data_IF_739333994911
#
_entry.id   IF_739333994911
#
_cell.length_a   1.000
_cell.length_b   1.000
_cell.length_c   1.000
_cell.angle_alpha   90.00
_cell.angle_beta   90.00
_cell.angle_gamma   90.00
#
_symmetry.space_group_name_H-M   'P 1'
#
loop_
_entity.id
_entity.type
_entity.pdbx_description
1 polymer ?
#
# COMPACT_ATOMS: atom_id res chain seq x y z
N UNK A 1 -34.18 4.48 10.62
CA UNK A 1 -33.17 3.58 10.78
C UNK A 1 -31.83 4.34 9.62
N UNK A 2 -31.34 4.82 10.26
CA UNK A 2 -30.05 5.63 9.92
C UNK A 2 -29.18 4.28 8.49
N UNK A 3 -28.49 4.23 7.94
CA UNK A 3 -27.48 3.94 7.25
C UNK A 3 -26.61 3.51 7.72
N UNK A 4 -25.83 2.25 7.63
CA UNK A 4 -24.39 2.13 8.19
C UNK A 4 -23.25 3.33 8.22
N UNK A 5 -22.86 3.93 9.01
CA UNK A 5 -21.64 5.05 8.24
C UNK A 5 -20.56 4.38 7.60
N UNK A 6 -20.11 5.00 6.45
CA UNK A 6 -18.67 4.29 6.05
C UNK A 6 -17.88 3.76 6.97
N UNK A 7 -17.86 2.24 7.21
CA UNK A 7 -16.14 2.38 7.95
C UNK A 7 -15.07 2.75 7.01
N UNK A 8 -14.71 3.81 7.85
CA UNK A 8 -13.33 4.49 7.48
C UNK A 8 -12.20 3.26 7.30
N UNK A 9 -12.04 3.33 6.68
CA UNK A 9 -10.60 2.46 6.93
C UNK A 9 -8.84 2.93 6.86
N UNK A 10 -8.23 2.54 6.99
CA UNK A 10 -6.61 3.18 7.46
C UNK A 10 -5.91 2.58 6.22
N UNK A 11 -5.11 3.25 5.38
CA UNK A 11 -4.53 3.02 4.59
C UNK A 11 -2.79 3.54 4.48
N UNK A 12 -2.07 2.37 4.54
CA UNK A 12 -0.67 2.74 4.75
C UNK A 12 0.22 2.21 3.77
N UNK A 13 0.70 3.29 2.96
CA UNK A 13 1.21 3.17 1.81
C UNK A 13 2.77 3.57 2.00
N UNK A 14 3.91 2.95 1.62
CA UNK A 14 5.32 2.95 1.76
C UNK A 14 5.36 3.11 0.10
N UNK A 15 6.61 3.75 0.15
CA UNK A 15 7.78 4.07 -0.80
C UNK A 15 9.34 3.51 -0.36
N UNK A 16 9.54 2.28 -0.76
CA UNK A 16 10.96 1.84 -0.37
C UNK A 16 11.94 2.20 -1.49
N UNK A 17 13.11 2.80 -0.97
CA UNK A 17 14.07 3.35 -1.81
C UNK A 17 15.57 2.13 -1.45
N UNK A 18 15.98 1.66 -2.55
CA UNK A 18 16.86 1.06 -1.95
C UNK A 18 18.00 1.64 -2.66
N UNK A 19 19.26 0.90 -2.15
CA UNK A 19 20.40 2.13 -2.00
C UNK A 19 21.03 2.34 -3.65
N UNK A 20 21.38 3.11 -4.06
CA UNK A 20 21.92 3.53 -5.68
C UNK A 20 22.98 2.58 -6.04
N UNK A 21 23.34 1.86 -5.10
CA UNK A 21 24.74 0.72 -5.80
C UNK A 21 23.78 -0.57 -5.48
N UNK A 22 22.87 -0.81 -5.10
CA UNK A 22 21.90 -2.03 -5.01
C UNK A 22 22.05 -2.79 -6.14
N UNK A 23 22.57 -4.68 -5.92
CA UNK A 23 22.24 -5.21 -6.87
C UNK A 23 20.58 -5.84 -7.37
N UNK A 24 20.51 -6.80 -7.85
CA UNK A 24 19.59 -7.12 -8.51
C UNK A 24 18.96 -7.75 -7.42
N UNK A 25 19.72 -8.67 -6.82
CA UNK A 25 20.18 -9.59 -5.34
C UNK A 25 19.49 -9.13 -4.33
N UNK A 26 20.03 -7.78 -3.79
CA UNK A 26 19.82 -6.64 -2.81
C UNK A 26 18.08 -6.38 -2.70
N UNK A 27 18.09 -6.03 -4.25
CA UNK A 27 16.33 -5.77 -4.47
C UNK A 27 15.56 -6.46 -3.90
N UNK A 28 16.20 -8.43 -4.84
CA UNK A 28 15.26 -9.41 -4.31
C UNK A 28 15.27 -9.99 -2.83
N UNK A 29 16.47 -9.26 -2.21
CA UNK A 29 16.10 -9.75 -0.99
C UNK A 29 15.20 -8.65 -0.50
N UNK A 30 14.92 -7.42 -0.57
CA UNK A 30 14.15 -6.55 0.11
C UNK A 30 12.79 -6.82 -0.48
N UNK A 31 12.32 -7.53 -1.81
CA UNK A 31 11.21 -8.19 -1.94
C UNK A 31 10.31 -9.30 -1.18
N UNK A 32 11.74 -10.21 -0.99
CA UNK A 32 11.31 -11.33 -0.10
C UNK A 32 11.11 -10.90 1.59
N UNK A 33 11.61 -9.58 2.08
CA UNK A 33 10.97 -9.31 3.03
C UNK A 33 9.24 -9.11 2.99
N UNK A 34 9.08 -8.56 2.09
CA UNK A 34 8.00 -7.69 1.47
C UNK A 34 6.93 -9.33 1.89
N UNK A 35 7.41 -9.69 0.67
CA UNK A 35 6.43 -11.14 1.09
C UNK A 35 6.19 -11.80 2.29
N UNK A 36 7.12 -12.06 2.94
CA UNK A 36 6.74 -11.88 4.73
C UNK A 36 5.56 -11.66 5.20
N UNK A 37 6.40 -10.06 5.12
CA UNK A 37 5.61 -9.04 6.21
C UNK A 37 4.06 -9.03 5.60
N UNK A 38 3.62 -9.49 3.95
CA UNK A 38 2.13 -10.17 3.66
C UNK A 38 1.37 -10.81 4.54
N UNK A 39 1.93 -11.55 5.64
CA UNK A 39 1.92 -13.01 6.35
C UNK A 39 1.31 -11.75 7.44
N UNK A 40 0.93 -10.90 8.03
CA UNK A 40 0.45 -10.34 9.11
C UNK A 40 -0.81 -10.56 9.34
N UNK A 41 -1.47 -10.62 10.23
CA UNK A 41 -3.34 -10.98 10.02
C UNK A 41 -3.83 -9.69 10.13
N UNK A 42 -3.36 -9.10 10.49
CA UNK A 42 -4.49 -7.49 10.72
C UNK A 42 -4.29 -7.11 9.33
N UNK A 43 -3.62 -7.22 8.33
CA UNK A 43 -3.78 -6.29 6.82
C UNK A 43 -4.66 -7.24 6.18
N UNK A 44 -5.46 -6.10 5.87
CA UNK A 44 -6.69 -6.69 5.12
C UNK A 44 -6.57 -6.93 3.55
N UNK A 45 -5.68 -6.12 2.95
CA UNK A 45 -4.99 -6.54 1.66
C UNK A 45 -3.81 -5.80 1.35
N UNK A 46 -2.89 -6.38 0.90
CA UNK A 46 -1.45 -6.04 0.44
C UNK A 46 -1.37 -5.84 -0.91
N UNK A 47 -0.51 -4.48 -1.66
CA UNK A 47 -0.26 -4.45 -2.98
C UNK A 47 1.38 -4.31 -2.73
N UNK A 48 2.09 -4.82 -3.42
CA UNK A 48 3.57 -4.53 -3.37
C UNK A 48 3.43 -4.55 -5.18
N UNK A 49 4.64 -3.49 -5.24
CA UNK A 49 4.30 -3.39 -6.82
C UNK A 49 6.01 -2.59 -7.10
N UNK A 50 5.77 -2.06 -8.22
CA UNK A 50 6.93 -1.59 -8.88
C UNK A 50 6.66 -0.13 -9.40
N UNK A 51 7.59 1.05 -9.73
CA UNK A 51 7.43 1.65 -10.55
C UNK A 51 6.35 1.62 -11.91
N UNK A 52 5.61 2.24 -12.25
CA UNK A 52 4.50 2.00 -13.73
C UNK A 52 5.41 2.34 -14.64
N UNK A 53 5.47 2.30 -15.63
CA UNK A 53 5.68 3.01 -17.33
C UNK A 53 4.55 4.50 -17.00
N UNK A 54 4.27 4.74 -16.92
CA UNK A 54 3.49 6.07 -16.63
C UNK A 54 4.46 7.30 -17.08
N UNK A 55 4.62 8.45 -17.61
CA UNK A 55 5.13 9.66 -17.78
C UNK A 55 4.68 11.00 -17.64
N UNK A 56 4.41 11.31 -16.68
CA UNK A 56 4.44 12.69 -16.07
C UNK A 56 5.22 13.32 -15.09
N UNK A 57 5.83 14.86 -15.01
CA UNK A 57 6.40 15.46 -14.37
C UNK A 57 5.87 15.14 -12.82
N UNK A 58 4.83 14.82 -12.43
CA UNK A 58 3.72 14.77 -11.35
C UNK A 58 4.02 13.87 -10.41
N UNK A 59 4.91 12.48 -11.60
CA UNK A 59 4.80 10.66 -10.86
C UNK A 59 5.95 10.88 -10.20
N UNK A 60 6.26 10.48 -8.81
CA UNK A 60 7.03 9.64 -8.25
C UNK A 60 7.40 8.45 -9.15
N UNK A 61 8.81 8.25 -9.75
CA UNK A 61 9.17 6.69 -9.96
C UNK A 61 10.84 5.91 -9.61
N UNK A 62 10.96 7.06 -8.65
CA UNK A 62 12.70 6.83 -8.55
C UNK A 62 12.63 5.60 -7.32
N UNK A 63 10.99 5.27 -6.77
CA UNK A 63 11.54 3.99 -5.57
C UNK A 63 11.22 2.90 -6.16
N UNK A 64 11.80 1.97 -5.47
CA UNK A 64 11.79 0.41 -6.01
C UNK A 64 10.58 -0.30 -5.83
N UNK A 65 10.60 -0.03 -4.89
CA UNK A 65 9.28 -0.59 -4.08
C UNK A 65 8.03 0.20 -3.67
N UNK A 66 6.61 -0.64 -3.97
CA UNK A 66 5.29 0.18 -3.59
C UNK A 66 5.56 -0.79 -2.56
N UNK A 67 4.64 -0.51 -1.62
CA UNK A 67 4.10 -1.31 -0.44
C UNK A 67 2.69 -0.66 -0.13
N UNK A 68 1.82 -1.41 0.04
CA UNK A 68 0.72 -0.39 0.34
C UNK A 68 -0.13 -1.71 1.01
N UNK A 69 -0.82 -1.54 2.05
CA UNK A 69 -1.80 -2.03 2.87
C UNK A 69 -3.10 -1.36 3.43
N UNK A 70 -3.73 -2.24 3.98
CA UNK A 70 -5.07 -1.25 4.05
C UNK A 70 -5.60 -2.27 5.43
N UNK A 71 -5.58 -1.41 6.45
CA UNK A 71 -6.41 -2.20 7.63
C UNK A 71 -7.72 -1.67 7.63
N UNK A 72 -8.43 -2.12 8.97
CA UNK A 72 -9.87 -2.02 9.63
C UNK A 72 -10.12 -0.79 10.04
N UNK A 73 -9.02 -0.62 10.69
CA UNK A 73 -9.21 0.51 11.59
C UNK A 73 -7.38 1.09 12.14
N UNK A 74 -6.80 1.99 12.72
CA UNK A 74 -5.43 2.57 13.40
C UNK A 74 -5.37 1.51 14.02
N UNK A 75 -6.17 0.71 15.41
CA UNK A 75 -5.64 -0.10 16.03
C UNK A 75 -4.96 -1.36 15.12
N UNK A 76 -5.56 -2.02 14.47
CA UNK A 76 -5.19 -2.85 13.40
C UNK A 76 -3.63 -2.46 12.85
N UNK A 77 -3.62 -1.37 12.35
CA UNK A 77 -2.05 -0.65 11.80
C UNK A 77 -1.15 -1.04 13.41
N UNK A 78 -1.41 -0.33 14.26
CA UNK A 78 -0.74 -0.50 15.58
C UNK A 78 -0.27 -1.62 15.70
N UNK A 79 -1.20 -2.33 15.49
CA UNK A 79 -0.95 -4.28 15.91
C UNK A 79 -0.17 -4.66 14.80
N UNK A 80 -0.42 -4.36 13.75
CA UNK A 80 0.73 -4.01 12.30
C UNK A 80 2.45 -4.48 12.70
N UNK A 81 2.23 -2.97 13.47
CA UNK A 81 3.93 -2.11 13.88
C UNK A 81 4.18 -3.03 14.66
N UNK A 82 3.98 -3.73 15.43
CA UNK A 82 4.06 -4.19 16.65
C UNK A 82 4.13 -5.78 16.70
N UNK A 83 3.72 -6.58 15.55
CA UNK A 83 3.68 -7.74 14.63
C UNK A 83 5.10 -8.31 15.19
N UNK A 84 4.90 -9.54 14.42
CA UNK A 84 6.57 -10.10 14.84
C UNK A 84 7.34 -10.12 13.74
N UNK A 85 6.39 -10.33 12.81
CA UNK A 85 6.81 -10.27 11.26
C UNK A 85 7.34 -9.32 11.21
N UNK A 86 6.81 -7.97 11.58
CA UNK A 86 7.09 -6.45 11.34
C UNK A 86 8.20 -6.10 11.93
N UNK A 87 8.33 -6.52 13.35
CA UNK A 87 10.20 -6.64 13.63
C UNK A 87 10.92 -7.50 12.54
N UNK A 88 10.97 -8.67 12.74
CA UNK A 88 11.59 -9.04 12.00
C UNK A 88 12.25 -8.36 10.56
N UNK A 89 11.12 -7.95 10.03
CA UNK A 89 11.32 -7.60 8.42
C UNK A 89 12.01 -5.83 8.34
N UNK A 90 12.16 -5.16 9.87
CA UNK A 90 12.45 -4.10 10.17
C UNK A 90 13.96 -4.46 10.78
N UNK A 91 14.65 -5.60 10.21
CA UNK A 91 15.87 -6.12 11.64
C UNK A 91 16.39 -6.28 10.73
N UNK A 92 16.17 -7.59 9.43
CA UNK A 92 16.74 -8.10 8.79
C UNK A 92 16.65 -7.76 7.66
N UNK A 93 16.02 -7.09 7.04
CA UNK A 93 15.68 -6.35 5.57
C UNK A 93 16.24 -5.05 6.20
N UNK A 94 16.34 -4.13 7.18
CA UNK A 94 16.79 -3.30 6.65
C UNK A 94 18.09 -2.20 5.76
N UNK A 95 19.16 -3.62 5.72
CA UNK A 95 20.03 -3.13 5.24
C UNK A 95 19.86 -2.77 3.18
N UNK A 96 18.59 -3.30 3.42
CA UNK A 96 18.44 -3.62 1.64
C UNK A 96 17.55 -2.16 0.78
N UNK A 97 17.33 -1.10 1.84
CA UNK A 97 16.78 0.27 1.74
C UNK A 97 17.83 1.34 2.10
N UNK A 98 17.74 2.53 1.51
CA UNK A 98 18.52 3.47 1.92
C UNK A 98 17.60 4.57 2.40
N UNK A 99 16.45 4.75 1.61
CA UNK A 99 15.03 5.68 2.47
C UNK A 99 14.02 5.24 2.34
N UNK A 100 12.93 5.38 3.02
CA UNK A 100 11.40 4.91 3.17
C UNK A 100 10.78 5.85 3.06
N UNK A 101 9.50 6.24 2.11
CA UNK A 101 8.80 7.20 2.92
C UNK A 101 7.13 6.71 2.64
N UNK A 102 6.56 7.21 4.08
CA UNK A 102 5.06 6.52 4.59
C UNK A 102 4.09 7.81 4.37
N UNK A 103 2.97 7.29 4.01
CA UNK A 103 1.65 7.84 3.99
C UNK A 103 0.64 7.55 4.68
N UNK A 104 -0.11 7.65 5.48
CA UNK A 104 -0.54 6.89 6.30
C UNK A 104 -1.95 8.05 6.49
N UNK A 105 -3.35 7.14 5.86
CA UNK A 105 -4.14 8.01 5.60
C UNK A 105 -5.54 7.25 6.35
N UNK A 106 -6.41 7.71 6.36
CA UNK A 106 -7.52 7.49 7.66
C UNK A 106 -8.83 8.15 6.71
N UNK A 107 -9.87 7.73 5.65
CA UNK A 107 -11.14 8.16 5.39
C UNK A 107 -12.15 6.75 4.62
N UNK A 108 -12.79 7.39 4.50
CA UNK A 108 -14.14 6.37 3.72
C UNK A 108 -13.54 5.18 2.52
N UNK A 109 -14.16 4.71 2.61
CA UNK A 109 -14.09 3.58 1.03
C UNK A 109 -15.62 4.34 0.19
N UNK A 110 -15.14 4.74 -1.11
CA UNK A 110 -16.28 4.94 -1.63
C UNK A 110 -16.19 3.39 -2.74
N UNK A 111 -17.28 3.05 -3.03
CA UNK A 111 -17.36 1.85 -3.98
C UNK A 111 -17.44 2.38 -5.02
N UNK A 112 -18.20 1.13 -5.86
CA UNK A 112 -17.98 1.46 -7.63
C UNK A 112 -19.21 2.27 -8.20
N UNK A 113 -18.20 3.88 -8.82
CA UNK A 113 -19.82 4.54 -9.19
C UNK A 113 -20.87 3.56 -9.58
N UNK A 114 -21.73 4.16 -9.82
CA UNK A 114 -23.26 3.28 -10.30
C UNK A 114 -23.30 3.41 -11.92
N UNK A 115 -23.60 2.58 -12.95
CA UNK A 115 -23.20 2.83 -13.78
C UNK A 115 -24.22 4.06 -14.28
N UNK A 116 -23.86 4.85 -14.63
CA UNK A 116 -24.40 5.86 -15.56
C UNK A 116 -25.85 5.66 -16.55
N UNK A 117 -27.02 5.31 -15.82
CA UNK A 117 -28.38 4.76 -17.05
C UNK A 117 -27.91 6.33 -17.60
N UNK A 118 -27.53 5.32 -19.68
CA UNK A 118 -27.78 6.14 -20.41
C UNK A 118 -29.00 6.14 -20.40
N UNK A 119 -29.69 7.30 -20.00
CA UNK A 119 -31.40 7.73 -20.55
C UNK A 119 -31.13 7.36 -22.19
N UNK A 120 -32.35 6.99 -22.20
CA UNK A 120 -33.17 6.34 -23.57
C UNK A 120 -33.51 7.83 -24.14
N UNK A 121 -32.72 8.42 -24.76
CA UNK A 121 -33.04 9.73 -25.48
C UNK A 121 -34.19 9.19 -27.00
N UNK A 122 -35.31 8.75 -26.56
CA UNK A 122 -36.85 8.80 -27.18
C UNK A 122 -37.44 10.31 -26.91
N UNK A 123 -37.73 10.83 -28.35
CA UNK A 123 -38.15 12.00 -28.76
C UNK A 123 -37.22 13.36 -28.62
N UNK A 124 -36.57 13.67 -29.99
CA UNK A 124 -38.01 14.62 -31.01
C UNK A 124 -37.16 14.13 -32.71
#
# INVERSE_FOLDING_TARGET
MTAPSPQDLFVHHVLFYAPANASEADKAKLLEGLHILRGVPSIQLSHIGTPAATHRDVIERTYTYSWLCFFASAQDEESYQTHPLHDEFRTTYAPYWEKVVIYDAIGPTYGSKPAQQVGDVEGR
#
